data_IF_701469173910
#
_entry.id   IF_701469173910
#
_cell.length_a   1.000
_cell.length_b   1.000
_cell.length_c   1.000
_cell.angle_alpha   90.00
_cell.angle_beta   90.00
_cell.angle_gamma   90.00
#
_symmetry.space_group_name_H-M   'P 1'
#
loop_
_entity.id
_entity.type
_entity.pdbx_description
1 polymer ?
#
# COMPACT_ATOMS: atom_id res chain seq x y z
N UNK A 1 25.56 1.34 -12.08
CA UNK A 1 24.74 1.95 -11.68
C UNK A 1 24.89 2.55 -10.03
N UNK A 2 24.13 3.93 -10.37
CA UNK A 2 23.84 5.28 -9.31
C UNK A 2 23.49 4.20 -7.63
N UNK A 3 24.01 4.67 -6.76
CA UNK A 3 23.93 3.96 -5.50
C UNK A 3 21.86 4.45 -5.46
N UNK A 4 21.10 3.78 -5.49
CA UNK A 4 19.86 4.07 -4.89
C UNK A 4 19.60 5.31 -4.12
N UNK A 5 18.58 6.45 -4.01
CA UNK A 5 18.66 7.49 -2.90
C UNK A 5 18.31 7.29 -2.03
N UNK A 6 17.81 5.87 -1.87
CA UNK A 6 16.99 5.13 -0.73
C UNK A 6 17.53 4.13 -0.25
N UNK A 7 17.45 3.33 1.18
CA UNK A 7 17.57 2.03 0.80
C UNK A 7 16.19 1.40 0.73
N UNK A 8 16.44 0.11 0.31
CA UNK A 8 15.60 -1.18 -0.06
C UNK A 8 15.63 -2.07 1.14
N UNK A 9 14.32 -2.60 1.79
CA UNK A 9 14.75 -3.45 2.96
C UNK A 9 13.23 -4.23 2.97
N UNK A 10 13.92 -5.68 2.18
CA UNK A 10 13.03 -6.66 2.69
C UNK A 10 13.11 -7.46 3.71
N UNK A 11 12.01 -7.39 4.49
CA UNK A 11 11.55 -7.89 5.60
C UNK A 11 11.21 -9.18 5.94
N UNK A 12 10.71 -10.01 4.74
CA UNK A 12 10.44 -10.89 4.76
C UNK A 12 8.46 -10.62 5.09
N UNK A 13 8.26 -11.52 6.35
CA UNK A 13 6.69 -11.50 7.03
C UNK A 13 7.09 -11.68 8.61
N UNK A 14 6.16 -10.61 8.68
CA UNK A 14 6.64 -9.50 10.18
C UNK A 14 4.95 -9.58 10.71
N UNK A 15 4.79 -9.47 12.08
CA UNK A 15 3.76 -9.48 12.64
C UNK A 15 3.54 -7.50 12.32
N UNK A 16 1.96 -7.18 12.23
CA UNK A 16 2.17 -5.64 12.09
C UNK A 16 2.38 -5.23 13.21
N UNK A 17 2.73 -5.02 14.04
CA UNK A 17 3.31 -4.33 14.89
C UNK A 17 4.78 -4.07 15.55
N UNK A 18 5.43 -4.71 14.98
CA UNK A 18 6.80 -5.19 15.06
C UNK A 18 7.34 -4.38 13.66
N UNK A 19 6.62 -4.38 12.41
CA UNK A 19 6.84 -3.53 11.49
C UNK A 19 6.43 -2.17 11.83
N UNK A 20 5.44 -1.85 12.36
CA UNK A 20 5.08 -0.49 12.98
C UNK A 20 6.10 0.25 13.34
N UNK A 21 6.60 -0.49 14.78
CA UNK A 21 7.78 -0.47 15.44
C UNK A 21 8.97 0.11 14.55
N UNK A 22 9.43 -0.68 13.53
CA UNK A 22 10.34 -0.31 12.69
C UNK A 22 10.25 0.95 11.59
N UNK A 23 8.36 1.07 11.27
CA UNK A 23 8.52 2.19 10.40
C UNK A 23 8.91 3.19 11.45
N UNK A 24 8.30 3.51 12.73
CA UNK A 24 8.79 4.89 13.28
C UNK A 24 9.96 4.87 14.03
N UNK A 25 10.81 3.58 13.88
CA UNK A 25 12.46 4.05 14.10
C UNK A 25 12.78 4.54 12.57
N UNK A 26 12.53 3.94 11.79
CA UNK A 26 12.88 4.77 10.40
C UNK A 26 12.32 6.02 10.16
N UNK A 27 11.37 6.52 10.42
CA UNK A 27 10.51 7.77 10.96
C UNK A 27 11.47 8.56 11.24
N UNK A 28 11.92 8.23 12.59
CA UNK A 28 12.61 8.97 13.10
C UNK A 28 13.99 9.48 12.54
N UNK A 29 14.51 8.17 12.30
CA UNK A 29 15.95 8.44 11.56
C UNK A 29 15.77 9.34 10.34
N UNK A 30 15.41 9.24 9.25
CA UNK A 30 14.64 10.21 8.55
C UNK A 30 14.20 11.75 8.72
N UNK A 31 13.24 11.71 9.70
CA UNK A 31 13.23 13.14 10.27
C UNK A 31 14.16 14.08 11.10
N UNK A 32 14.94 13.42 11.42
CA UNK A 32 16.66 13.61 11.84
C UNK A 32 17.51 13.64 10.80
N UNK A 33 16.93 13.97 9.34
CA UNK A 33 17.94 13.48 8.08
C UNK A 33 18.67 12.90 7.31
N UNK A 34 18.68 11.55 8.50
CA UNK A 34 18.52 10.26 7.80
C UNK A 34 18.21 9.82 6.37
N UNK A 35 19.03 8.95 5.82
CA UNK A 35 18.88 8.40 4.23
C UNK A 35 17.31 7.39 4.66
N UNK A 36 16.42 8.10 3.27
CA UNK A 36 14.87 7.92 3.27
C UNK A 36 15.26 5.83 2.96
N UNK A 37 14.05 5.49 3.62
CA UNK A 37 14.05 3.80 3.48
C UNK A 37 12.39 3.33 2.97
N UNK A 38 12.74 2.34 2.17
CA UNK A 38 11.08 1.53 1.30
C UNK A 38 11.63 0.25 1.63
N UNK A 39 10.65 0.21 2.67
CA UNK A 39 10.24 -1.54 3.62
C UNK A 39 9.49 -2.20 2.99
N UNK A 40 9.84 -3.24 2.20
CA UNK A 40 9.12 -4.42 1.74
C UNK A 40 9.27 -5.64 2.61
N UNK A 41 7.46 -5.90 3.07
CA UNK A 41 7.16 -6.68 3.74
C UNK A 41 5.50 -7.39 3.78
N UNK A 42 5.51 -8.81 4.31
CA UNK A 42 3.71 -9.36 4.21
C UNK A 42 3.51 -8.99 6.16
N UNK A 43 2.47 -9.41 5.80
CA UNK A 43 1.99 -9.20 7.19
C UNK A 43 1.31 -10.59 7.32
N UNK A 44 0.87 -11.58 8.65
CA UNK A 44 0.03 -12.50 8.68
C UNK A 44 -1.03 -11.11 8.92
N UNK A 45 -2.12 -12.05 8.75
CA UNK A 45 -3.57 -11.65 8.34
C UNK A 45 -4.26 -10.25 9.66
N UNK A 46 -4.26 -9.56 8.91
CA UNK A 46 -4.73 -8.41 10.11
C UNK A 46 -5.44 -7.05 9.48
N UNK A 47 -6.48 -6.74 10.31
CA UNK A 47 -7.55 -5.46 9.77
C UNK A 47 -7.01 -4.56 10.48
N UNK A 48 -6.81 -3.37 10.01
CA UNK A 48 -5.98 -1.84 10.33
C UNK A 48 -7.33 -1.00 10.29
N UNK A 49 -7.69 -0.55 10.68
CA UNK A 49 -8.83 0.77 10.93
C UNK A 49 -7.40 2.33 11.40
N UNK A 50 -8.07 2.75 10.19
CA UNK A 50 -7.53 4.07 9.71
C UNK A 50 -8.38 5.30 10.54
N UNK A 51 -7.58 6.51 10.36
CA UNK A 51 -8.07 7.35 10.80
C UNK A 51 -10.09 7.83 10.41
N UNK A 52 -10.15 7.16 9.42
CA UNK A 52 -12.03 7.38 9.11
C UNK A 52 -12.72 6.16 9.70
N UNK A 53 -11.90 5.36 10.47
CA UNK A 53 -12.58 4.05 10.71
C UNK A 53 -12.84 3.83 12.03
N UNK A 54 -12.40 5.03 13.14
CA UNK A 54 -11.52 4.67 14.68
C UNK A 54 -13.22 3.84 15.31
N UNK A 55 -14.41 3.98 15.04
CA UNK A 55 -15.46 3.32 15.45
C UNK A 55 -16.12 1.47 14.99
N UNK A 56 -15.05 1.45 14.42
CA UNK A 56 -14.96 -0.41 13.89
C UNK A 56 -16.49 -0.57 13.07
N UNK A 57 -17.63 0.72 12.64
CA UNK A 57 -18.65 -0.01 12.20
C UNK A 57 -18.16 -0.77 10.69
N UNK A 58 -16.99 -0.29 10.03
CA UNK A 58 -17.33 -0.69 8.37
C UNK A 58 -16.33 -2.38 8.45
N UNK A 59 -16.54 -2.89 9.78
CA UNK A 59 -16.56 -4.48 10.08
C UNK A 59 -17.31 -4.80 10.05
N UNK A 60 -17.99 -6.02 9.20
CA UNK A 60 -19.11 -6.68 9.55
C UNK A 60 -19.79 -7.88 10.14
N UNK A 61 -18.38 -8.35 10.20
CA UNK A 61 -18.29 -9.83 11.52
C UNK A 61 -18.09 -9.13 12.89
N UNK A 62 -17.94 -10.45 13.56
CA UNK A 62 -17.76 -9.78 15.19
C UNK A 62 -16.43 -10.57 15.60
N UNK A 63 -15.80 -9.50 16.27
CA UNK A 63 -14.89 -9.60 16.77
C UNK A 63 -14.02 -11.07 17.26
N UNK A 64 -14.77 -12.11 17.98
CA UNK A 64 -14.83 -13.28 17.64
C UNK A 64 -14.62 -14.14 16.71
N UNK A 65 -15.61 -13.92 15.54
CA UNK A 65 -15.10 -14.56 14.36
C UNK A 65 -13.90 -14.44 13.66
N UNK A 66 -13.17 -13.01 14.06
CA UNK A 66 -11.92 -12.80 13.58
C UNK A 66 -11.07 -13.34 14.23
N UNK A 67 -11.04 -13.44 15.67
CA UNK A 67 -10.02 -14.11 16.63
C UNK A 67 -9.71 -15.95 16.24
N UNK A 68 -11.42 -16.48 15.49
CA UNK A 68 -11.35 -17.81 15.22
C UNK A 68 -10.76 -18.16 14.09
N UNK A 69 -10.27 -16.76 13.35
CA UNK A 69 -9.83 -16.81 12.48
C UNK A 69 -8.14 -16.57 11.99
N UNK A 70 -7.50 -16.15 13.49
CA UNK A 70 -6.50 -15.54 13.37
C UNK A 70 -6.34 -14.53 12.90
N UNK A 71 -7.21 -13.21 12.66
CA UNK A 71 -7.34 -12.12 12.12
C UNK A 71 -7.26 -10.77 13.14
N UNK A 72 -5.81 -10.41 13.74
CA UNK A 72 -5.82 -9.08 14.50
C UNK A 72 -6.66 -7.67 13.78
N UNK A 73 -7.07 -7.03 14.95
CA UNK A 73 -7.87 -5.64 14.55
C UNK A 73 -7.05 -5.18 15.25
N UNK A 74 -6.05 -3.73 14.36
CA UNK A 74 -5.60 -2.60 15.34
C UNK A 74 -5.87 -1.22 14.42
N UNK A 75 -5.78 -0.38 15.47
CA UNK A 75 -5.97 0.65 15.19
C UNK A 75 -4.50 1.66 14.95
N UNK A 76 -4.50 2.75 13.70
CA UNK A 76 -3.53 3.31 13.25
C UNK A 76 -3.54 4.60 12.71
N UNK A 77 -2.45 5.19 13.01
CA UNK A 77 -2.88 6.73 12.17
C UNK A 77 -2.85 7.12 10.79
N UNK A 78 -2.41 6.28 10.06
CA UNK A 78 -2.80 6.66 8.44
C UNK A 78 -3.96 7.05 7.74
N UNK A 79 -4.10 7.31 7.20
CA UNK A 79 -5.39 7.86 6.23
C UNK A 79 -6.54 7.02 5.88
N UNK A 80 -7.40 7.03 5.40
CA UNK A 80 -8.22 5.97 5.24
C UNK A 80 -8.88 5.30 6.44
N UNK A 81 -9.64 4.09 5.61
CA UNK A 81 -10.89 3.45 6.70
C UNK A 81 -10.22 2.52 6.82
N UNK A 82 -10.97 1.30 6.80
CA UNK A 82 -10.42 -0.19 7.61
C UNK A 82 -9.94 -1.07 5.79
N UNK A 83 -9.08 -1.48 6.30
CA UNK A 83 -8.16 -2.40 5.29
C UNK A 83 -8.05 -3.32 5.82
N UNK A 84 -7.47 -5.12 4.89
CA UNK A 84 -7.38 -5.86 5.29
C UNK A 84 -5.50 -6.06 4.39
N UNK A 85 -4.71 -6.41 5.53
CA UNK A 85 -3.56 -7.29 4.92
C UNK A 85 -3.00 -8.41 5.61
N UNK A 86 -2.41 -9.53 4.85
CA UNK A 86 -2.21 -10.90 5.00
C UNK A 86 -1.14 -11.63 3.99
N UNK A 87 -0.87 -12.87 4.53
CA UNK A 87 -0.45 -13.12 3.31
C UNK A 87 -0.32 -13.50 2.34
N UNK A 88 0.37 -13.55 0.77
CA UNK A 88 0.42 -12.72 -0.34
C UNK A 88 0.10 -11.45 -0.81
N UNK A 89 -0.08 -10.55 0.26
CA UNK A 89 0.01 -9.09 0.12
C UNK A 89 1.34 -8.81 0.19
N UNK A 90 1.90 -7.72 -0.72
CA UNK A 90 3.17 -6.96 -0.86
C UNK A 90 2.88 -6.22 -0.42
N UNK A 91 3.31 -5.37 1.11
CA UNK A 91 3.05 -4.23 1.84
C UNK A 91 4.55 -3.36 1.41
N UNK A 92 4.55 -2.11 0.85
CA UNK A 92 5.22 -1.57 0.79
C UNK A 92 5.46 0.06 1.32
N UNK A 93 6.44 0.16 2.41
CA UNK A 93 6.28 1.59 3.42
C UNK A 93 7.17 2.04 2.80
N UNK A 94 7.03 3.54 2.39
CA UNK A 94 8.00 4.08 1.58
C UNK A 94 8.08 5.73 2.82
N UNK A 95 9.12 5.53 3.84
CA UNK A 95 9.54 6.34 4.95
C UNK A 95 10.17 7.36 4.20
N UNK A 96 9.75 8.41 3.47
CA UNK A 96 10.32 9.57 2.35
C UNK A 96 10.03 11.20 3.29
N UNK A 97 11.03 11.62 3.25
CA UNK A 97 10.63 12.97 2.99
C UNK A 97 9.60 13.81 2.23
N UNK A 98 8.24 13.80 2.81
CA UNK A 98 7.44 14.17 1.24
C UNK A 98 7.04 15.89 2.07
N UNK A 99 7.52 16.53 2.97
CA UNK A 99 6.21 17.78 3.31
C UNK A 99 5.41 17.93 3.55
N UNK A 100 4.91 18.90 2.60
CA UNK A 100 3.35 19.26 2.59
C UNK A 100 2.85 18.93 1.29
N UNK A 101 3.47 18.26 0.48
CA UNK A 101 3.18 17.52 -1.31
C UNK A 101 2.98 16.19 -1.02
N UNK A 102 2.10 15.74 -0.05
CA UNK A 102 1.46 14.52 -0.18
C UNK A 102 0.94 13.64 -1.11
N UNK A 103 -0.31 14.74 -1.56
CA UNK A 103 -0.87 14.69 -3.18
C UNK A 103 0.15 14.20 -3.99
N UNK A 104 1.46 15.28 -4.35
CA UNK A 104 2.77 14.38 -5.40
C UNK A 104 3.15 13.25 -5.34
N UNK A 105 2.89 12.69 -3.60
CA UNK A 105 3.91 11.48 -3.26
C UNK A 105 3.01 10.56 -3.47
N UNK A 106 1.52 10.53 -3.10
CA UNK A 106 0.73 9.85 -3.51
C UNK A 106 0.72 9.17 -5.01
N UNK A 107 0.40 10.53 -6.22
CA UNK A 107 0.60 10.05 -7.71
C UNK A 107 2.46 9.20 -8.03
N UNK A 108 3.11 9.97 -7.30
CA UNK A 108 4.45 9.22 -7.66
C UNK A 108 3.97 7.58 -6.81
N UNK A 109 3.12 7.43 -5.93
CA UNK A 109 3.30 5.85 -5.41
C UNK A 109 2.40 5.10 -5.87
N UNK A 110 1.36 5.87 -7.47
CA UNK A 110 0.70 5.38 -8.21
C UNK A 110 1.23 5.11 -9.61
N UNK A 111 2.09 6.11 -9.82
CA UNK A 111 3.23 5.65 -11.09
C UNK A 111 4.36 4.78 -10.95
N UNK A 112 4.43 4.30 -9.78
CA UNK A 112 5.69 3.44 -9.36
C UNK A 112 4.86 2.33 -9.37
N UNK A 113 3.64 1.97 -8.88
CA UNK A 113 3.03 0.99 -8.57
C UNK A 113 2.22 0.02 -9.34
N UNK A 114 1.96 1.13 -10.94
CA UNK A 114 1.49 0.72 -12.04
C UNK A 114 2.58 0.64 -13.09
N UNK A 115 3.99 1.11 -12.70
CA UNK A 115 4.88 0.42 -13.76
C UNK A 115 5.47 -1.22 -12.98
N UNK A 116 5.08 -0.98 -12.12
CA UNK A 116 5.76 -2.73 -11.53
C UNK A 116 4.74 -3.34 -12.05
N UNK A 117 3.74 -3.12 -11.59
CA UNK A 117 2.19 -3.85 -12.29
C UNK A 117 2.44 -4.50 -14.15
N UNK A 118 2.58 -3.40 -14.59
CA UNK A 118 3.30 -3.17 -15.99
C UNK A 118 4.51 -4.49 -16.44
N UNK A 119 5.48 -4.30 -15.27
CA UNK A 119 6.20 -5.19 -15.46
C UNK A 119 6.11 -6.90 -15.52
N UNK A 120 4.98 -6.81 -14.01
CA UNK A 120 4.58 -8.43 -14.24
C UNK A 120 3.32 -8.19 -15.45
N UNK A 121 3.41 -7.90 -16.04
CA UNK A 121 2.63 -8.10 -17.54
C UNK A 121 1.12 -7.99 -17.48
N UNK A 122 0.81 -6.72 -16.54
CA UNK A 122 -0.62 -6.44 -16.28
C UNK A 122 -1.05 -4.70 -16.96
N UNK A 123 -0.51 -4.46 -18.30
CA UNK A 123 -0.55 -3.31 -19.30
C UNK A 123 -2.09 -1.86 -18.49
N UNK A 124 -2.82 -2.56 -18.43
CA UNK A 124 -4.22 -2.32 -17.95
C UNK A 124 -4.12 -1.45 -17.01
N UNK A 125 -3.09 -1.50 -15.94
CA UNK A 125 -2.96 -0.73 -14.48
C UNK A 125 -2.86 0.75 -14.96
N UNK A 126 -3.79 1.62 -13.66
CA UNK A 126 -4.50 2.63 -13.84
C UNK A 126 -4.45 3.43 -12.48
N UNK A 127 -4.94 4.77 -12.54
CA UNK A 127 -5.03 4.98 -11.36
C UNK A 127 -6.60 5.61 -11.47
N UNK A 128 -7.24 5.67 -10.13
CA UNK A 128 -8.97 5.63 -10.36
C UNK A 128 -9.11 7.09 -9.94
N UNK A 129 -9.98 8.35 -10.89
CA UNK A 129 -9.91 9.87 -10.44
C UNK A 129 -10.69 9.88 -9.36
N UNK A 130 -11.48 8.83 -8.51
CA UNK A 130 -12.13 9.72 -7.14
C UNK A 130 -11.66 8.60 -6.26
N UNK A 131 -10.63 7.57 -6.13
CA UNK A 131 -9.97 6.92 -4.54
C UNK A 131 -8.93 6.36 -5.31
N UNK A 132 -7.71 6.95 -4.27
CA UNK A 132 -6.51 6.67 -3.86
C UNK A 132 -6.61 5.06 -4.13
N UNK A 133 -5.27 4.55 -4.79
CA UNK A 133 -4.77 3.41 -5.11
C UNK A 133 -4.47 2.97 -6.85
N UNK A 134 -4.32 1.91 -6.75
CA UNK A 134 -4.06 1.43 -8.53
C UNK A 134 -5.20 -0.02 -8.65
N UNK A 135 -5.90 0.27 -10.01
CA UNK A 135 -6.72 -0.38 -10.32
C UNK A 135 -6.33 -0.95 -11.65
N UNK A 136 -6.99 -1.99 -12.50
CA UNK A 136 -6.79 -2.66 -13.70
C UNK A 136 -8.53 -2.22 -14.50
N UNK A 137 -8.30 -2.78 -15.20
CA UNK A 137 -9.82 -2.72 -16.61
C UNK A 137 -11.10 -3.28 -15.65
N UNK A 138 -12.08 -2.40 -15.74
CA UNK A 138 -13.34 -2.58 -14.94
C UNK A 138 -13.99 -4.03 -15.74
N UNK A 139 -14.72 -4.28 -14.86
CA UNK A 139 -15.15 -5.92 -14.91
C UNK A 139 -17.01 -5.61 -15.17
N UNK A 140 -17.51 -5.75 -15.76
CA UNK A 140 -19.19 -5.91 -16.37
C UNK A 140 -19.58 -7.22 -15.65
N UNK A 141 -20.98 -6.92 -14.68
CA UNK A 141 -21.32 -8.05 -13.45
C UNK A 141 -22.64 -7.62 -13.79
N UNK A 142 -23.62 -8.40 -14.43
CA UNK A 142 -24.91 -8.22 -14.63
C UNK A 142 -25.06 -6.85 -15.03
N UNK A 143 -25.03 -6.25 -15.73
CA UNK A 143 -25.11 -5.09 -16.59
C UNK A 143 -24.69 -3.89 -15.77
N UNK A 144 -23.78 -4.12 -14.87
CA UNK A 144 -23.01 -3.03 -13.84
C UNK A 144 -21.91 -2.77 -13.61
N UNK A 145 -20.68 -2.14 -13.92
CA UNK A 145 -19.86 -1.95 -14.10
C UNK A 145 -19.23 -1.76 -13.04
N UNK A 146 -17.65 -2.59 -12.41
CA UNK A 146 -17.10 -2.51 -11.10
C UNK A 146 -15.61 -2.30 -11.42
N UNK A 147 -15.12 -1.29 -10.90
CA UNK A 147 -13.52 -0.91 -10.76
C UNK A 147 -12.74 -1.81 -9.99
N UNK A 148 -11.79 -2.30 -10.46
CA UNK A 148 -10.84 -3.61 -10.30
C UNK A 148 -9.34 -3.17 -9.43
N UNK A 149 -9.85 -3.12 -7.98
CA UNK A 149 -8.32 -2.64 -6.89
C UNK A 149 -7.27 -3.25 -6.75
N UNK A 150 -6.69 -3.22 -7.45
CA UNK A 150 -5.30 -4.01 -7.20
C UNK A 150 -4.18 -3.90 -6.03
N UNK A 151 -4.11 -2.60 -5.90
CA UNK A 151 -3.45 -1.93 -4.62
C UNK A 151 -4.13 -0.70 -3.74
N UNK A 152 -4.13 -0.94 -2.52
CA UNK A 152 -4.81 0.35 -1.82
C UNK A 152 -3.17 0.84 -1.25
N UNK A 153 -3.90 2.28 -1.03
CA UNK A 153 -2.42 3.40 -0.44
C UNK A 153 -2.97 4.02 0.71
N UNK A 154 -2.70 3.95 1.52
CA UNK A 154 -2.86 4.81 2.83
C UNK A 154 -1.74 5.23 3.81
N UNK A 155 -1.52 6.42 3.42
CA UNK A 155 -0.20 7.64 4.26
C UNK A 155 -0.81 8.08 5.31
N UNK A 156 0.27 8.36 6.30
CA UNK A 156 0.16 9.46 7.07
C UNK A 156 1.74 10.13 7.02
N UNK A 157 1.36 11.55 7.54
CA UNK A 157 2.64 12.36 7.17
C UNK A 157 2.58 12.92 8.61
N UNK A 158 4.03 12.76 9.40
CA UNK A 158 4.64 13.03 10.48
C UNK A 158 5.58 14.17 10.54
N UNK A 159 6.11 15.48 11.13
CA UNK A 159 7.09 16.11 10.87
C UNK A 159 7.97 15.85 9.45
N UNK A 160 6.99 16.20 8.74
CA UNK A 160 7.39 16.19 6.86
C UNK A 160 7.86 15.12 6.48
N UNK A 161 8.10 13.95 7.13
CA UNK A 161 8.14 12.38 6.82
C UNK A 161 6.97 11.75 6.59
N UNK A 162 6.90 10.81 5.58
CA UNK A 162 5.77 9.73 5.51
C UNK A 162 5.87 8.46 6.30
N UNK A 163 4.78 8.16 6.41
CA UNK A 163 4.69 6.80 7.07
C UNK A 163 3.35 5.89 6.77
N UNK A 164 3.54 4.57 6.44
CA UNK A 164 2.81 3.66 5.97
C UNK A 164 2.77 3.70 4.46
N UNK A 165 2.38 3.45 3.47
CA UNK A 165 2.26 3.08 2.30
C UNK A 165 1.32 2.60 1.75
N UNK A 166 1.72 1.79 0.95
CA UNK A 166 0.87 1.35 -0.04
C UNK A 166 0.50 -0.63 0.40
N UNK A 167 -0.11 -1.27 0.33
CA UNK A 167 -0.46 -2.83 -0.24
C UNK A 167 -0.79 -3.35 -1.49
N UNK A 168 -0.05 -3.85 -2.45
CA UNK A 168 -0.60 -4.30 -3.55
C UNK A 168 -0.84 -6.18 -3.39
N UNK A 169 -2.08 -6.39 -4.14
CA UNK A 169 -2.90 -7.92 -3.83
C UNK A 169 -1.50 -8.74 -4.59
N UNK A 170 -1.03 -9.57 -4.38
CA UNK A 170 -0.31 -10.64 -5.39
C UNK A 170 -1.00 -11.89 -5.30
N UNK A 171 -1.24 -12.77 -4.29
CA UNK A 171 -2.02 -13.94 -4.04
C UNK A 171 -2.63 -13.82 -3.03
N UNK A 172 -3.05 -12.96 -2.61
CA UNK A 172 -3.36 -12.73 -1.63
C UNK A 172 -5.23 -13.33 -1.46
N UNK A 173 -5.24 -13.74 -0.33
CA UNK A 173 -6.80 -14.09 0.25
C UNK A 173 -7.62 -13.11 0.17
N UNK A 174 -8.32 -13.00 -1.23
CA UNK A 174 -9.24 -11.89 -1.20
C UNK A 174 -10.95 -11.63 -0.91
N UNK A 175 -10.94 -12.77 0.08
CA UNK A 175 -12.07 -13.12 0.60
C UNK A 175 -12.31 -12.47 1.98
N UNK A 176 -11.24 -12.23 2.52
CA UNK A 176 -10.66 -11.39 3.83
C UNK A 176 -11.11 -9.87 3.30
N UNK A 177 -11.13 -9.44 2.05
CA UNK A 177 -11.76 -8.36 1.87
C UNK A 177 -13.25 -7.77 2.13
N UNK A 178 -14.11 -9.38 2.21
CA UNK A 178 -15.34 -9.39 2.79
C UNK A 178 -15.78 -9.21 3.75
N UNK A 179 -14.91 -9.05 4.72
CA UNK A 179 -15.01 -9.23 5.85
C UNK A 179 -15.17 -7.71 6.46
N UNK A 180 -14.96 -6.40 5.60
CA UNK A 180 -14.79 -5.43 5.69
C UNK A 180 -15.85 -4.67 4.85
N UNK A 181 -16.31 -3.57 4.97
CA UNK A 181 -16.89 -2.32 3.96
C UNK A 181 -16.33 -1.23 3.97
N UNK A 182 -14.96 -1.00 3.27
CA UNK A 182 -14.55 0.50 3.47
C UNK A 182 -15.30 1.27 2.20
N UNK A 183 -15.54 2.44 3.67
CA UNK A 183 -16.49 3.74 2.87
C UNK A 183 -15.96 4.58 1.72
N UNK A 184 -16.88 4.51 1.18
CA UNK A 184 -17.00 4.79 -0.27
C UNK A 184 -16.93 3.93 -1.27
N UNK A 185 -16.32 2.63 -1.43
CA UNK A 185 -15.87 1.76 -2.49
C UNK A 185 -17.29 1.32 -3.37
N UNK A 186 -18.32 1.94 -3.12
CA UNK A 186 -19.48 0.95 -3.90
C UNK A 186 -19.36 0.64 -5.46
N UNK A 187 -19.24 0.09 -5.96
CA UNK A 187 -19.00 -0.05 -6.97
C UNK A 187 -17.36 -0.23 -7.47
N UNK A 188 -16.58 -0.49 -6.43
CA UNK A 188 -15.09 -1.44 -6.62
C UNK A 188 -15.09 -2.98 -5.95
N UNK A 189 -14.48 -3.80 -6.85
CA UNK A 189 -14.03 -5.07 -6.35
C UNK A 189 -12.44 -5.30 -6.40
N UNK A 190 -12.16 -6.25 -5.17
CA UNK A 190 -10.92 -6.24 -4.94
C UNK A 190 -9.97 -7.25 -5.66
N UNK A 191 -8.90 -7.35 -6.71
CA UNK A 191 -8.53 -8.26 -7.02
C UNK A 191 -7.19 -8.30 -6.78
N UNK A 192 -6.17 -9.76 -7.50
CA UNK A 192 -4.61 -9.61 -7.60
C UNK A 192 -4.11 -9.91 -8.43
N UNK A 193 -2.90 -9.90 -8.42
CA UNK A 193 -1.98 -10.45 -9.41
C UNK A 193 -2.27 -12.02 -10.18
N UNK A 194 -2.40 -12.79 -8.43
CA UNK A 194 -2.80 -14.13 -9.33
C UNK A 194 -4.16 -14.23 -10.22
N UNK A 195 -4.98 -13.65 -9.50
CA UNK A 195 -6.89 -13.63 -10.35
C UNK A 195 -6.37 -13.07 -11.43
N UNK A 196 -5.84 -11.77 -11.99
CA UNK A 196 -5.63 -11.24 -13.30
C UNK A 196 -5.27 -12.06 -14.55
N UNK A 197 -3.93 -12.91 -14.00
CA UNK A 197 -2.92 -13.78 -14.42
C UNK A 197 -4.20 -14.87 -15.06
N UNK A 198 -4.86 -15.46 -14.16
CA UNK A 198 -5.80 -16.77 -14.29
C UNK A 198 -6.94 -15.95 -15.25
N UNK A 199 -7.68 -14.81 -15.22
CA UNK A 199 -8.84 -14.77 -15.66
C UNK A 199 -8.53 -14.63 -17.18
N UNK A 200 -6.77 -13.94 -17.58
CA UNK A 200 -6.27 -13.74 -18.36
C UNK A 200 -5.92 -14.60 -19.36
N UNK A 201 -5.61 -16.21 -18.58
CA UNK A 201 -5.54 -17.24 -19.22
C UNK A 201 -3.51 -17.22 -19.32
N UNK A 202 -2.76 -16.05 -18.90
CA UNK A 202 -1.49 -15.87 -19.32
C UNK A 202 -0.64 -17.03 -18.66
N UNK A 203 -1.30 -18.20 -18.47
CA UNK A 203 0.03 -19.39 -17.92
C UNK A 203 1.00 -19.20 -17.38
N UNK A 204 0.85 -18.37 -16.53
CA UNK A 204 2.05 -17.95 -15.29
C UNK A 204 1.37 -17.87 -14.16
N UNK A 205 2.27 -18.17 -13.01
CA UNK A 205 1.97 -18.16 -11.60
C UNK A 205 2.76 -16.51 -10.72
N UNK A 206 2.04 -16.08 -10.20
CA UNK A 206 2.38 -14.86 -9.53
C UNK A 206 3.73 -15.15 -8.70
N UNK A 207 4.61 -14.01 -8.63
CA UNK A 207 6.12 -14.70 -7.90
C UNK A 207 6.31 -13.66 -6.64
N UNK A 208 6.23 -13.84 -5.54
CA UNK A 208 6.45 -12.62 -4.46
C UNK A 208 7.50 -12.06 -4.55
N UNK A 209 9.17 -13.23 -5.03
CA UNK A 209 10.26 -12.46 -5.27
C UNK A 209 9.99 -11.46 -6.50
N UNK A 210 9.49 -11.85 -7.58
CA UNK A 210 8.98 -11.29 -8.46
C UNK A 210 8.57 -9.56 -8.24
N UNK A 211 7.47 -9.59 -7.73
CA UNK A 211 7.09 -8.56 -7.27
C UNK A 211 7.38 -7.66 -6.48
N UNK A 212 7.99 -8.32 -5.59
CA UNK A 212 8.69 -7.13 -5.13
C UNK A 212 10.43 -6.57 -5.38
N UNK A 213 10.89 -7.39 -6.75
CA UNK A 213 11.96 -6.92 -7.38
C UNK A 213 11.22 -5.41 -8.54
N UNK A 214 10.13 -6.40 -9.05
CA UNK A 214 9.33 -5.29 -9.97
C UNK A 214 9.06 -4.36 -8.93
N UNK A 215 8.42 -3.80 -7.76
CA UNK A 215 8.60 -2.62 -7.27
C UNK A 215 9.37 -1.75 -6.33
N UNK A 216 10.19 -2.53 -6.04
CA UNK A 216 11.53 -2.04 -6.20
C UNK A 216 12.31 -1.45 -7.37
N UNK A 217 12.39 -1.35 -8.30
CA UNK A 217 12.77 -1.26 -9.67
C UNK A 217 12.03 0.32 -9.78
N UNK A 218 10.86 0.03 -9.98
CA UNK A 218 9.78 0.94 -10.32
C UNK A 218 9.64 1.97 -8.98
N UNK A 219 10.11 1.56 -8.11
CA UNK A 219 10.16 2.91 -7.05
C UNK A 219 11.87 3.79 -7.05
N UNK A 220 12.90 3.06 -7.80
CA UNK A 220 13.93 3.41 -7.74
C UNK A 220 14.49 4.24 -9.40
N UNK A 221 13.49 3.80 -9.90
CA UNK A 221 13.24 4.65 -12.03
C UNK A 221 12.13 6.03 -11.52
N UNK A 222 11.06 6.00 -10.32
CA UNK A 222 10.14 7.02 -10.27
C UNK A 222 10.84 7.97 -9.46
N UNK A 223 11.07 7.80 -8.31
CA UNK A 223 12.12 8.87 -7.44
C UNK A 223 13.43 9.03 -7.85
N UNK A 224 13.90 8.83 -8.84
CA UNK A 224 15.55 9.08 -9.90
C UNK A 224 15.49 10.47 -9.37
N UNK A 225 14.37 11.40 -9.74
CA UNK A 225 14.60 12.71 -10.07
C UNK A 225 13.46 13.31 -8.52
N UNK A 226 13.78 12.80 -7.52
CA UNK A 226 12.73 13.39 -6.72
C UNK A 226 13.68 14.12 -5.54
N UNK A 227 12.77 15.29 -4.94
CA UNK A 227 13.70 16.09 -4.39
C UNK A 227 13.68 15.73 -3.76
N UNK A 228 14.50 14.98 -2.11
CA UNK A 228 15.29 14.56 -1.24
C UNK A 228 14.90 15.57 0.11
N UNK A 229 15.25 16.85 -0.59
CA UNK A 229 15.42 17.67 0.91
C UNK A 229 14.08 17.92 1.37
N UNK A 230 14.65 17.92 2.71
CA UNK A 230 13.35 18.05 4.18
C UNK A 230 13.02 19.77 3.57
N UNK A 231 11.84 19.69 3.00
CA UNK A 231 11.76 21.61 3.17
C UNK A 231 11.84 22.07 4.53
N UNK A 232 12.43 23.08 4.34
CA UNK A 232 13.20 24.26 5.94
C UNK A 232 11.66 24.22 6.22
N UNK A 233 11.62 24.12 7.71
CA UNK A 233 10.89 25.05 8.01
C UNK A 233 10.98 26.51 8.26
N UNK A 234 10.21 26.96 7.61
CA UNK A 234 9.91 28.00 7.53
C UNK A 234 9.77 28.70 9.58
N UNK A 235 11.09 29.36 9.95
CA UNK A 235 11.28 29.08 11.19
C UNK A 235 9.91 29.82 11.63
N UNK A 236 9.89 29.02 13.12
CA UNK A 236 9.21 29.78 14.04
C UNK A 236 9.58 31.52 14.37
N UNK A 237 9.04 32.61 13.22
CA UNK A 237 9.45 34.16 12.98
C UNK A 237 8.50 34.31 14.59
N UNK A 238 9.37 34.93 15.41
CA UNK A 238 8.60 35.44 16.76
C UNK A 238 7.41 34.52 17.58
#
# INVERSE_FOLDING_TARGET
MKAAVFDILDLGRVPYRDAWALQREHHARVAAGGRPALLLVEHPPVLTLGRKAREGSNIIVTREYLLDQDIEVLEVERGGDVTYHGPGQLVAYAIFPVGRRVQDFLRLLEAATIAALQTLGLPDARPNPGYAGVYVDPREVNGLSYDQKIASFGVAVQKNVALHGLALNVTTNLQHFELIVPCGLSGTQMTSVEREYELRGLGQSPDMAAARQALSDAFSTTFEHYDWTLPEFAGAGS
#
